data_IF_949592901651
#
_entry.id   IF_949592901651
#
_cell.length_a   1.000
_cell.length_b   1.000
_cell.length_c   1.000
_cell.angle_alpha   90.00
_cell.angle_beta   90.00
_cell.angle_gamma   90.00
#
_symmetry.space_group_name_H-M   'P 1'
#
loop_
_entity.id
_entity.type
_entity.pdbx_description
1 polymer ?
#
# COMPACT_ATOMS: atom_id res chain seq x y z
N UNK A 1 31.95 2.99 9.50
CA UNK A 1 31.33 2.34 10.56
C UNK A 1 30.23 3.87 11.10
N UNK A 2 29.07 3.42 12.15
CA UNK A 2 28.37 4.85 12.16
C UNK A 2 29.53 5.31 13.71
N UNK A 3 29.15 6.48 14.00
CA UNK A 3 29.85 7.13 15.15
C UNK A 3 29.29 6.76 16.41
N UNK A 4 30.35 6.91 17.19
CA UNK A 4 29.18 6.86 18.84
C UNK A 4 28.61 7.67 19.09
N UNK A 5 28.10 8.71 18.39
CA UNK A 5 27.77 9.78 18.70
C UNK A 5 26.42 9.73 17.66
N UNK A 6 26.21 8.99 16.71
CA UNK A 6 25.29 8.87 15.71
C UNK A 6 24.16 7.67 16.48
N UNK A 7 24.90 6.66 17.17
CA UNK A 7 24.62 5.57 17.88
C UNK A 7 23.87 6.05 18.66
N UNK A 8 23.84 6.94 19.71
CA UNK A 8 23.13 7.56 21.23
C UNK A 8 22.47 8.06 20.16
N UNK A 9 22.58 8.88 19.04
CA UNK A 9 21.43 9.89 18.75
C UNK A 9 20.10 8.71 18.43
N UNK A 10 20.62 7.87 18.04
CA UNK A 10 19.54 7.11 17.37
C UNK A 10 18.86 6.12 18.47
N UNK A 11 19.50 5.54 19.47
CA UNK A 11 18.98 4.76 20.64
C UNK A 11 18.18 6.00 21.59
N UNK A 12 18.76 7.12 21.52
CA UNK A 12 17.79 8.22 22.41
C UNK A 12 16.89 8.42 21.29
N UNK A 13 16.20 8.81 20.25
CA UNK A 13 15.31 8.64 18.88
C UNK A 13 14.19 7.29 19.60
N UNK A 14 14.93 5.80 19.86
CA UNK A 14 14.06 4.79 19.68
C UNK A 14 14.00 5.20 21.44
N UNK A 15 13.90 5.27 22.27
CA UNK A 15 13.12 5.31 23.46
C UNK A 15 12.65 6.23 23.92
N UNK A 16 12.86 7.79 23.13
CA UNK A 16 11.21 8.46 23.14
C UNK A 16 10.02 7.77 21.99
N UNK A 17 10.30 6.96 21.28
CA UNK A 17 9.06 6.51 20.09
C UNK A 17 8.76 5.50 21.05
N UNK A 18 9.94 4.81 21.61
CA UNK A 18 9.10 3.23 22.77
C UNK A 18 7.90 4.22 23.99
N UNK A 19 8.82 5.19 24.40
CA UNK A 19 8.05 5.78 25.72
C UNK A 19 6.41 6.40 25.10
N UNK A 20 6.47 7.09 23.88
CA UNK A 20 5.77 7.33 22.99
C UNK A 20 4.22 6.61 22.46
N UNK A 21 4.22 5.09 23.28
CA UNK A 21 3.66 3.86 22.60
C UNK A 21 3.82 3.23 21.69
N UNK A 22 4.69 3.91 20.40
CA UNK A 22 4.51 3.64 18.64
C UNK A 22 5.73 2.57 19.20
N UNK A 23 5.18 1.37 18.24
CA UNK A 23 5.82 0.10 18.23
C UNK A 23 7.35 0.39 17.72
N UNK A 24 8.13 0.52 18.44
CA UNK A 24 9.94 0.52 17.87
C UNK A 24 10.73 0.21 16.77
N UNK A 25 9.67 -1.17 16.73
CA UNK A 25 9.97 -1.92 15.82
C UNK A 25 9.47 -1.68 14.09
N UNK A 26 10.51 -0.73 13.69
CA UNK A 26 10.17 -0.56 12.47
C UNK A 26 9.96 -1.65 11.46
N UNK A 27 8.70 -2.16 10.74
CA UNK A 27 8.39 -3.73 10.08
C UNK A 27 9.30 -3.78 8.85
N UNK A 28 9.92 -4.84 9.10
CA UNK A 28 10.76 -5.49 8.46
C UNK A 28 10.49 -5.56 7.02
N UNK A 29 11.64 -4.75 6.09
CA UNK A 29 11.16 -5.28 4.22
C UNK A 29 10.12 -6.25 3.64
N UNK A 30 10.41 -7.39 4.52
CA UNK A 30 9.58 -8.40 4.36
C UNK A 30 8.23 -8.19 5.17
N UNK A 31 7.61 -7.84 6.29
CA UNK A 31 6.57 -7.50 6.70
C UNK A 31 5.74 -6.54 5.70
N UNK A 32 6.49 -5.40 5.25
CA UNK A 32 5.90 -4.38 4.32
C UNK A 32 5.56 -5.27 3.00
N UNK A 33 6.16 -6.06 2.24
CA UNK A 33 6.14 -7.01 1.24
C UNK A 33 5.07 -7.77 1.14
N UNK A 34 4.76 -8.66 2.69
CA UNK A 34 3.82 -9.55 3.02
C UNK A 34 2.28 -8.73 2.91
N UNK A 35 2.28 -7.34 3.80
CA UNK A 35 1.50 -7.00 3.96
C UNK A 35 0.77 -5.89 2.09
N UNK A 36 1.86 -5.81 1.52
CA UNK A 36 1.46 -5.48 0.07
C UNK A 36 0.57 -6.34 -0.68
N UNK A 37 -0.87 -6.08 -1.15
CA UNK A 37 -1.89 -6.39 -1.84
C UNK A 37 -0.89 -6.92 -3.15
N UNK A 38 -1.34 -7.91 -3.99
CA UNK A 38 -0.38 -9.02 -4.73
C UNK A 38 -1.10 -8.10 -5.90
N UNK A 39 -2.45 -7.20 -5.76
CA UNK A 39 -2.92 -6.76 -7.04
C UNK A 39 -2.71 -5.19 -7.19
N UNK A 40 -1.91 -4.41 -7.42
CA UNK A 40 -1.95 -2.96 -7.74
C UNK A 40 -3.32 -2.25 -8.46
N UNK A 41 -3.48 -1.00 -7.77
CA UNK A 41 -4.76 -0.08 -8.24
C UNK A 41 -4.96 0.07 -9.64
N UNK A 42 -3.68 -0.52 -10.14
CA UNK A 42 -4.13 -0.22 -11.91
C UNK A 42 -4.66 -0.90 -12.40
N UNK A 43 -4.38 -2.57 -11.91
CA UNK A 43 -5.17 -3.32 -11.90
C UNK A 43 -6.67 -3.98 -11.88
N UNK A 44 -6.99 -3.02 -10.89
CA UNK A 44 -8.18 -3.30 -10.22
C UNK A 44 -8.85 -2.38 -10.78
N UNK A 45 -8.68 -1.23 -11.46
CA UNK A 45 -9.27 -0.16 -12.00
C UNK A 45 -9.33 -0.66 -13.70
N UNK A 46 -7.97 -1.57 -14.28
CA UNK A 46 -8.56 -2.32 -15.62
C UNK A 46 -9.58 -3.21 -15.84
N UNK A 47 -9.76 -4.00 -14.45
CA UNK A 47 -10.88 -5.07 -14.53
C UNK A 47 -12.07 -4.27 -14.19
N UNK A 48 -12.24 -3.43 -13.31
CA UNK A 48 -13.58 -2.27 -13.38
C UNK A 48 -13.79 -2.16 -14.48
N UNK A 49 -13.08 -1.00 -15.14
CA UNK A 49 -13.36 -0.50 -16.51
C UNK A 49 -13.82 -1.19 -17.30
N UNK A 50 -13.04 -3.06 -17.31
CA UNK A 50 -14.31 -3.87 -18.37
C UNK A 50 -15.09 -4.38 -17.84
N UNK A 51 -15.53 -4.72 -16.46
CA UNK A 51 -16.74 -4.93 -16.36
C UNK A 51 -17.64 -3.98 -16.60
N UNK A 52 -17.39 -2.81 -16.31
CA UNK A 52 -18.46 -1.91 -16.34
C UNK A 52 -18.50 -1.10 -18.14
N UNK A 53 -17.85 -1.47 -18.80
CA UNK A 53 -17.59 -0.90 -19.91
C UNK A 53 -18.58 -1.82 -20.86
N UNK A 54 -18.26 -3.68 -20.74
CA UNK A 54 -19.20 -4.19 -20.96
C UNK A 54 -20.20 -4.12 -20.38
N UNK A 55 -20.74 -3.82 -19.18
CA UNK A 55 -21.78 -3.38 -19.23
C UNK A 55 -22.93 -2.00 -19.85
N UNK A 56 -22.09 -1.44 -20.10
CA UNK A 56 -22.16 -0.25 -20.64
C UNK A 56 -22.87 -0.49 -22.29
N UNK A 57 -21.79 -0.80 -22.61
CA UNK A 57 -21.64 -1.73 -23.85
C UNK A 57 -22.93 -2.72 -24.19
N UNK A 58 -23.48 -3.27 -23.41
CA UNK A 58 -24.44 -4.08 -23.36
C UNK A 58 -25.95 -3.37 -23.89
N UNK A 59 -25.65 -2.51 -22.37
CA UNK A 59 -26.66 -1.32 -22.27
C UNK A 59 -27.52 -0.39 -23.71
N UNK A 60 -26.01 -0.08 -24.12
CA UNK A 60 -25.93 0.79 -25.58
C UNK A 60 -26.36 -0.10 -26.55
N UNK A 61 -26.16 -1.38 -26.53
CA UNK A 61 -26.17 -2.14 -27.47
C UNK A 61 -28.20 -2.53 -27.47
N UNK A 62 -28.11 -2.62 -26.40
CA UNK A 62 -30.10 -3.22 -25.91
C UNK A 62 -30.98 -1.57 -26.60
N UNK A 63 -30.41 -0.50 -26.20
CA UNK A 63 -31.11 0.75 -26.76
C UNK A 63 -30.40 1.50 -28.08
N UNK A 64 -29.48 1.21 -28.61
CA UNK A 64 -29.39 1.53 -30.35
C UNK A 64 -29.23 0.23 -31.00
N UNK A 65 -28.89 -0.91 -30.77
CA UNK A 65 -29.27 -1.80 -32.02
C UNK A 65 -30.51 -2.63 -31.66
N UNK A 66 -31.51 -1.96 -31.35
CA UNK A 66 -32.94 -2.87 -32.22
C UNK A 66 -32.89 -2.81 -33.35
#
# INVERSE_FOLDING_TARGET
MPTEFEMRQRNAKFAKDARAGKKPTHQSRSEKLAKQSPIGAWTLGVILFVVCGGALFELARLIFVR
#
